data_IF_881403364609
#
_entry.id   IF_881403364609
#
_cell.length_a   1.000
_cell.length_b   1.000
_cell.length_c   1.000
_cell.angle_alpha   90.00
_cell.angle_beta   90.00
_cell.angle_gamma   90.00
#
_symmetry.space_group_name_H-M   'P 1'
#
loop_
_entity.id
_entity.type
_entity.pdbx_description
1 polymer ?
#
# COMPACT_ATOMS: atom_id res chain seq x y z
N UNK A 1 24.81 25.17 0.76
CA UNK A 1 23.77 24.54 1.06
C UNK A 1 23.25 24.29 -0.20
N UNK A 2 22.01 23.26 -1.08
CA UNK A 2 21.66 23.59 -2.02
C UNK A 2 20.14 23.58 -1.65
N UNK A 3 19.51 24.51 -2.01
CA UNK A 3 17.44 24.80 -0.99
C UNK A 3 17.43 23.38 -2.61
N UNK A 4 17.02 21.74 -2.05
CA UNK A 4 16.07 21.12 -2.68
C UNK A 4 14.93 21.64 -2.83
N UNK A 5 14.32 22.47 -4.10
CA UNK A 5 13.10 22.64 -4.62
C UNK A 5 11.78 21.87 -3.83
N UNK A 6 11.10 22.49 -3.45
CA UNK A 6 9.47 21.29 -3.80
C UNK A 6 9.22 19.96 -4.79
N UNK A 7 9.48 19.14 -4.76
CA UNK A 7 8.85 18.51 -5.95
C UNK A 7 7.74 18.54 -6.32
N UNK A 8 7.50 18.65 -7.88
CA UNK A 8 5.83 18.94 -8.55
C UNK A 8 5.60 17.84 -8.14
N UNK A 9 3.98 17.33 -7.47
CA UNK A 9 3.28 16.84 -7.73
C UNK A 9 2.66 15.81 -8.66
N UNK A 10 3.20 16.47 -9.94
CA UNK A 10 3.20 15.79 -11.50
C UNK A 10 4.02 14.60 -11.61
N UNK A 11 4.95 14.48 -10.66
CA UNK A 11 6.40 13.39 -10.65
C UNK A 11 5.84 12.52 -10.11
N UNK A 12 5.06 12.55 -9.00
CA UNK A 12 4.73 11.65 -7.76
C UNK A 12 4.38 10.07 -8.56
N UNK A 13 3.67 10.25 -9.58
CA UNK A 13 3.14 8.76 -10.50
C UNK A 13 4.83 7.90 -10.97
N UNK A 14 5.38 8.69 -11.18
CA UNK A 14 6.86 8.23 -12.19
C UNK A 14 7.58 8.21 -10.84
N UNK A 15 7.70 8.94 -9.46
CA UNK A 15 8.28 8.41 -8.84
C UNK A 15 7.98 6.93 -8.67
N UNK A 16 6.58 6.49 -8.35
CA UNK A 16 6.09 5.27 -7.81
C UNK A 16 6.55 3.91 -8.38
N UNK A 17 6.55 4.46 -10.13
CA UNK A 17 6.56 3.52 -11.04
C UNK A 17 8.38 3.19 -11.22
N UNK A 18 9.40 3.90 -10.72
CA UNK A 18 10.58 3.48 -10.93
C UNK A 18 11.28 3.10 -9.28
N UNK A 19 10.33 2.06 -8.74
CA UNK A 19 10.40 1.56 -7.67
C UNK A 19 10.06 0.09 -7.92
N UNK A 20 11.46 -0.81 -7.47
CA UNK A 20 11.33 -1.44 -7.91
C UNK A 20 10.16 -2.96 -6.87
N UNK A 21 9.54 -2.14 -5.90
CA UNK A 21 8.61 -2.77 -4.83
C UNK A 21 7.41 -2.26 -5.00
N UNK A 22 6.68 -3.49 -5.19
CA UNK A 22 5.02 -2.77 -4.83
C UNK A 22 4.47 -1.90 -3.57
N UNK A 23 3.87 -0.78 -4.61
CA UNK A 23 3.52 0.18 -3.74
C UNK A 23 2.11 0.41 -4.02
N UNK A 24 1.12 0.34 -2.92
CA UNK A 24 -0.27 0.97 -2.95
C UNK A 24 -0.71 1.73 -1.63
N UNK A 25 -1.30 2.68 -2.20
CA UNK A 25 -2.33 3.38 -1.14
C UNK A 25 -3.45 3.08 -0.51
N UNK A 26 -3.62 3.44 0.67
CA UNK A 26 -5.34 3.46 0.88
C UNK A 26 -6.34 3.74 1.27
N UNK A 27 -7.10 4.82 1.84
CA UNK A 27 -8.05 5.40 1.99
C UNK A 27 -8.51 4.81 3.86
N UNK A 28 -8.79 5.33 4.50
CA UNK A 28 -9.00 5.07 6.04
C UNK A 28 -10.13 3.91 5.88
N UNK A 29 -10.92 3.46 5.00
CA UNK A 29 -11.54 2.12 4.76
C UNK A 29 -10.88 0.98 3.94
N UNK A 30 -9.56 1.09 3.75
CA UNK A 30 -8.85 0.22 3.01
C UNK A 30 -8.90 -0.01 1.54
N UNK A 31 -9.95 0.96 1.17
CA UNK A 31 -10.29 1.26 0.12
C UNK A 31 -8.55 1.65 -0.86
N UNK A 32 -8.05 0.87 -1.96
CA UNK A 32 -7.20 1.14 -3.24
C UNK A 32 -7.03 2.57 -3.36
N UNK A 33 -5.98 3.45 -3.34
CA UNK A 33 -6.31 4.81 -3.79
C UNK A 33 -5.30 5.15 -5.17
N UNK A 34 -4.31 4.27 -4.58
CA UNK A 34 -3.02 3.94 -6.19
C UNK A 34 -2.51 2.29 -5.78
N UNK A 35 -1.71 2.09 -7.01
CA UNK A 35 -1.63 0.90 -6.86
C UNK A 35 0.10 1.05 -8.53
N UNK A 36 1.34 0.93 -8.14
CA UNK A 36 2.19 1.22 -8.55
C UNK A 36 2.25 -0.13 -9.28
N UNK A 37 3.35 0.26 -10.96
CA UNK A 37 3.45 -0.62 -12.16
C UNK A 37 4.23 -2.16 -11.26
N UNK A 38 4.88 -1.98 -10.69
CA UNK A 38 5.59 -2.93 -9.79
C UNK A 38 4.60 -3.80 -8.90
N UNK A 39 3.75 -3.71 -8.32
CA UNK A 39 2.64 -3.70 -7.64
C UNK A 39 1.75 -5.01 -8.49
N UNK A 40 1.49 -4.38 -9.73
CA UNK A 40 0.95 -4.98 -10.77
C UNK A 40 1.13 -6.37 -11.34
N UNK A 41 3.12 -5.84 -11.42
CA UNK A 41 3.75 -7.03 -11.66
C UNK A 41 3.80 -8.29 -11.12
N UNK A 42 3.78 -7.60 -9.30
CA UNK A 42 3.80 -8.56 -8.48
C UNK A 42 2.87 -9.42 -8.45
N UNK A 43 1.07 -8.88 -8.53
CA UNK A 43 -0.17 -9.44 -8.23
C UNK A 43 -1.10 -9.96 -9.27
N UNK A 44 -0.67 -9.10 -10.79
CA UNK A 44 -1.17 -9.73 -11.44
C UNK A 44 -2.15 -8.60 -11.71
N UNK A 45 -2.54 -7.54 -10.83
CA UNK A 45 -3.95 -6.62 -10.84
C UNK A 45 -3.07 -5.69 -11.60
N UNK A 46 -4.56 -5.21 -12.46
CA UNK A 46 -3.82 -3.95 -13.06
C UNK A 46 -4.02 -2.93 -12.45
N UNK A 47 -4.01 -1.98 -12.18
CA UNK A 47 -4.23 -0.61 -11.67
C UNK A 47 -6.10 -0.15 -11.55
N UNK A 48 -6.46 -0.84 -12.90
CA UNK A 48 -7.69 -0.20 -13.14
C UNK A 48 -8.63 -1.36 -12.41
N UNK A 49 -8.15 -2.47 -12.15
CA UNK A 49 -8.78 -3.62 -11.25
C UNK A 49 -8.74 -3.78 -10.75
N UNK A 50 -7.77 -2.63 -9.43
CA UNK A 50 -7.34 -2.69 -8.25
C UNK A 50 -7.90 -1.24 -7.29
N UNK A 51 -7.81 -0.58 -8.06
CA UNK A 51 -8.34 0.97 -7.58
C UNK A 51 -9.89 1.07 -6.91
N UNK A 52 -10.00 1.68 -6.46
CA UNK A 52 -11.66 1.67 -5.58
C UNK A 52 -12.24 0.33 -5.12
N UNK A 53 -11.01 -1.16 -4.98
CA UNK A 53 -11.03 -2.13 -4.23
C UNK A 53 -10.72 -1.93 -2.79
N UNK A 54 -11.74 -2.74 -1.53
CA UNK A 54 -10.56 -3.52 -0.85
C UNK A 54 -9.55 -4.15 -0.72
N UNK A 55 -8.43 -3.99 -0.50
CA UNK A 55 -7.17 -4.19 -0.38
C UNK A 55 -7.09 -5.79 0.25
N UNK A 56 -8.17 -6.15 0.86
CA UNK A 56 -8.08 -7.54 1.59
C UNK A 56 -9.01 -8.40 0.10
N UNK A 57 -9.31 -7.86 -0.79
CA UNK A 57 -9.80 -8.45 -1.94
C UNK A 57 -8.88 -8.97 -2.97
N UNK A 58 -8.01 -7.60 -3.15
CA UNK A 58 -7.19 -7.59 -4.52
C UNK A 58 -6.07 -8.42 -3.30
N UNK A 59 -5.63 -8.30 -2.72
CA UNK A 59 -4.29 -9.03 -2.13
C UNK A 59 -4.06 -10.10 -0.99
N UNK A 60 -5.51 -10.22 -0.39
CA UNK A 60 -5.79 -11.81 0.46
C UNK A 60 -5.14 -12.00 0.84
N UNK A 61 -4.17 -11.25 1.86
CA UNK A 61 -3.32 -11.72 2.87
C UNK A 61 -3.86 -12.61 3.71
N UNK A 62 -2.87 -13.74 4.07
CA UNK A 62 -3.53 -14.72 5.19
C UNK A 62 -3.18 -14.46 6.18
N UNK A 63 -2.95 -13.27 6.77
CA UNK A 63 -3.13 -12.02 7.67
C UNK A 63 -4.53 -11.03 7.85
N UNK A 64 -4.89 -11.38 7.12
CA UNK A 64 -6.51 -10.11 7.09
C UNK A 64 -7.56 -10.24 7.84
N UNK A 65 -7.88 -11.57 8.33
CA UNK A 65 -8.52 -11.93 9.70
C UNK A 65 -7.83 -12.19 10.83
N UNK A 66 -6.90 -11.95 11.08
CA UNK A 66 -6.10 -12.22 12.22
C UNK A 66 -5.25 -10.74 12.83
N UNK A 67 -3.84 -10.35 12.21
CA UNK A 67 -3.29 -9.42 12.59
C UNK A 67 -3.06 -8.70 11.49
N UNK A 68 -3.61 -8.23 10.77
CA UNK A 68 -3.60 -7.57 9.50
C UNK A 68 -2.32 -6.52 9.79
N UNK A 69 -1.20 -6.59 8.85
CA UNK A 69 -0.64 -5.35 9.50
C UNK A 69 -1.03 -3.79 8.75
N UNK A 70 -1.80 -3.63 8.21
CA UNK A 70 -2.37 -2.34 7.52
C UNK A 70 -3.28 -2.13 8.30
N UNK A 71 -4.34 -2.74 8.66
CA UNK A 71 -5.51 -2.26 9.95
C UNK A 71 -4.90 -1.75 11.00
N UNK A 72 -3.65 -2.81 11.56
CA UNK A 72 -2.97 -2.25 12.70
C UNK A 72 -2.26 -0.68 12.30
N UNK A 73 -2.08 -0.75 11.24
CA UNK A 73 -1.50 0.79 11.12
C UNK A 73 -2.51 2.04 11.28
N UNK A 74 -3.54 1.34 10.29
CA UNK A 74 -5.13 2.60 10.12
C UNK A 74 -4.81 2.78 11.79
N UNK A 75 -5.49 1.65 12.47
CA UNK A 75 -5.81 2.18 13.75
C UNK A 75 -4.74 2.44 14.81
N UNK A 76 -3.45 2.15 14.94
CA UNK A 76 -2.52 2.93 15.89
C UNK A 76 -1.89 3.92 15.29
N UNK A 77 -1.78 4.60 14.07
CA UNK A 77 -0.96 5.38 12.87
C UNK A 77 0.39 5.02 13.48
N UNK A 78 0.61 4.04 14.01
CA UNK A 78 2.25 3.53 14.03
C UNK A 78 2.55 2.72 13.03
N UNK A 79 3.88 3.11 12.14
CA UNK A 79 4.08 2.39 10.66
C UNK A 79 4.71 0.66 11.69
N UNK A 80 4.22 0.23 10.47
CA UNK A 80 5.05 -1.43 10.58
C UNK A 80 6.28 -1.84 9.32
N UNK A 81 7.38 -2.49 10.07
CA UNK A 81 8.08 -2.98 9.17
C UNK A 81 8.40 -3.75 8.75
N UNK A 82 8.87 -4.68 7.72
CA UNK A 82 9.35 -5.85 7.73
C UNK A 82 8.30 -7.26 7.85
N UNK A 83 6.99 -7.04 7.55
CA UNK A 83 5.89 -7.76 8.27
C UNK A 83 5.76 -8.94 7.00
N UNK A 84 6.31 -9.99 7.22
CA UNK A 84 6.09 -10.91 6.90
C UNK A 84 4.70 -11.53 6.36
N UNK A 85 4.33 -11.66 5.24
CA UNK A 85 2.35 -12.39 5.13
C UNK A 85 2.38 -13.50 3.42
N UNK A 86 1.49 -14.00 3.21
CA UNK A 86 1.79 -14.58 2.27
C UNK A 86 0.14 -13.85 1.54
N UNK A 87 0.66 -13.34 -0.13
CA UNK A 87 -0.81 -13.05 -0.68
C UNK A 87 -0.90 -13.63 -1.84
N UNK A 88 -2.85 -13.73 -1.92
CA UNK A 88 -3.01 -14.41 -3.55
C UNK A 88 -2.70 -13.29 -4.51
N UNK A 89 -2.18 -13.66 -5.39
CA UNK A 89 -1.93 -13.24 -6.95
C UNK A 89 -3.32 -13.89 -7.49
N UNK A 90 -3.53 -12.44 -8.64
CA UNK A 90 -4.84 -12.80 -9.65
C UNK A 90 -5.13 -14.28 -10.40
N UNK A 91 -3.28 -14.85 -10.70
CA UNK A 91 -3.39 -16.26 -11.08
C UNK A 91 -3.91 -17.62 -9.87
N UNK A 92 -4.04 -17.06 -8.56
CA UNK A 92 -4.54 -17.86 -7.51
C UNK A 92 -2.79 -17.99 -6.95
N UNK A 93 -1.73 -17.99 -7.06
CA UNK A 93 -0.68 -18.22 -6.59
C UNK A 93 -0.51 -17.62 -5.24
N UNK A 94 0.32 -18.34 -4.06
CA UNK A 94 0.43 -17.81 -2.73
C UNK A 94 1.67 -17.01 -3.02
N UNK A 95 1.81 -16.21 -2.52
CA UNK A 95 3.24 -15.18 -2.64
C UNK A 95 3.77 -14.54 -1.38
N UNK A 96 5.13 -15.36 -0.78
CA UNK A 96 5.08 -14.93 -0.04
C UNK A 96 6.10 -13.55 0.12
N UNK A 97 5.73 -12.53 0.37
CA UNK A 97 5.60 -10.55 0.90
C UNK A 97 6.09 -10.41 2.41
N UNK A 98 7.00 -9.22 1.96
CA UNK A 98 7.42 -8.06 3.15
C UNK A 98 6.98 -7.44 3.04
N UNK A 99 5.87 -6.51 3.96
CA UNK A 99 5.39 -5.56 3.93
C UNK A 99 5.51 -4.52 4.91
N UNK A 100 5.74 -3.43 4.42
CA UNK A 100 6.02 -2.29 5.43
C UNK A 100 4.44 -1.26 5.56
N UNK A 101 3.98 -0.79 6.24
CA UNK A 101 2.77 -0.02 6.35
C UNK A 101 3.04 1.28 6.82
N UNK A 102 2.91 2.41 6.72
CA UNK A 102 2.73 3.62 7.51
C UNK A 102 1.68 4.71 7.01
N UNK A 103 1.25 5.10 8.10
CA UNK A 103 0.60 6.51 7.85
C UNK A 103 0.79 7.61 7.51
N UNK A 104 0.63 8.10 6.76
CA UNK A 104 0.48 9.29 5.72
C UNK A 104 -0.09 10.35 6.31
N UNK A 105 0.91 11.39 7.36
CA UNK A 105 0.64 12.25 7.93
C UNK A 105 -0.42 13.48 7.24
N UNK A 106 -0.29 13.47 5.83
CA UNK A 106 -0.90 15.04 5.52
C UNK A 106 -2.42 14.40 5.05
N UNK A 107 -2.98 13.37 5.21
CA UNK A 107 -4.37 13.06 5.00
C UNK A 107 -5.16 12.36 6.48
N UNK A 108 -5.18 13.50 7.44
CA UNK A 108 -5.70 13.24 8.67
C UNK A 108 -5.25 13.05 9.96
N UNK A 109 -5.13 14.19 10.52
CA UNK A 109 -4.86 14.16 12.01
C UNK A 109 -6.63 13.98 12.51
N UNK A 110 -7.06 12.87 12.53
CA UNK A 110 -7.89 13.07 13.64
C UNK A 110 -7.18 12.79 14.87
N UNK A 111 -8.44 14.00 16.14
CA UNK A 111 -7.61 14.38 17.40
C UNK A 111 -7.24 13.30 18.02
N UNK A 112 -5.56 13.16 18.53
CA UNK A 112 -5.55 11.98 19.61
C UNK A 112 -6.26 12.92 20.71
N UNK A 113 -7.12 12.62 21.06
CA UNK A 113 -7.85 12.83 22.96
C UNK A 113 -6.71 12.09 23.62
#
# INVERSE_FOLDING_TARGET
>A
MSRVGKLDPRYFPLLLDVIDQGVFTVDPNGIITSFNRSAETTTGFSPEEAIGRPCREVLRSDLCDQVCPLRRTLESGQKLVDRRVRIRTKDGRSLPVSVTTAWGRTLGRKNAR
#
